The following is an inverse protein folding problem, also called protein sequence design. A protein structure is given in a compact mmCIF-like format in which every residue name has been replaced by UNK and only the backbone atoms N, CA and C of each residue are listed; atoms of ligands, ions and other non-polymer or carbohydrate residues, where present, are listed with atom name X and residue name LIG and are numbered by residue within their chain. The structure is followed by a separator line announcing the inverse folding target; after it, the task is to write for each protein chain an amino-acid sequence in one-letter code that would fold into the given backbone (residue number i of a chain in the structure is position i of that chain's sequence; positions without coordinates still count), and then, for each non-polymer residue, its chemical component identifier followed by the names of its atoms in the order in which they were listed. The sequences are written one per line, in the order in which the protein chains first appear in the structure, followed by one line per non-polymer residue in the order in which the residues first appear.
data_IF_947224255891
#
_entry.id   IF_947224255891
#
_cell.length_a   1.000
_cell.length_b   1.000
_cell.length_c   1.000
_cell.angle_alpha   90.00
_cell.angle_beta   90.00
_cell.angle_gamma   90.00
#
_symmetry.space_group_name_H-M   'P 1'
#
loop_
_entity.id
_entity.type
_entity.pdbx_description
1 polymer ?
#
# COMPACT_ATOMS: atom_id res chain seq x y z
N UNK A 1 -11.68 20.64 21.41
CA UNK A 1 -10.09 21.19 21.55
C UNK A 1 -9.46 21.46 20.03
N UNK A 2 -9.61 22.82 19.97
CA UNK A 2 -9.91 22.91 18.34
C UNK A 2 -8.14 23.32 17.90
N UNK A 3 -7.80 21.94 17.29
CA UNK A 3 -6.33 22.01 16.48
C UNK A 3 -5.79 22.20 15.43
N UNK A 4 -4.46 23.06 15.37
CA UNK A 4 -4.59 23.70 13.84
C UNK A 4 -4.16 22.79 13.01
N UNK A 5 -4.50 22.28 11.97
CA UNK A 5 -4.18 21.41 10.74
C UNK A 5 -3.20 21.29 11.08
N UNK A 6 -2.13 20.39 10.33
CA UNK A 6 -0.82 19.82 9.61
C UNK A 6 -0.65 21.22 8.64
N UNK A 7 1.27 20.84 8.45
CA UNK A 7 1.33 21.68 7.25
C UNK A 7 0.56 20.82 6.17
N UNK A 8 1.08 21.60 4.64
CA UNK A 8 -0.09 21.29 3.81
C UNK A 8 1.49 19.90 3.11
N UNK A 9 1.07 18.39 2.73
CA UNK A 9 1.92 17.67 2.40
C UNK A 9 1.69 17.68 0.24
N UNK A 10 2.48 17.03 -0.26
CA UNK A 10 2.88 16.77 -1.44
C UNK A 10 1.96 15.34 -1.49
N UNK A 11 1.18 15.45 -2.09
CA UNK A 11 0.56 13.74 -2.43
C UNK A 11 0.70 13.59 -3.55
N UNK A 12 0.69 12.53 -4.34
CA UNK A 12 0.72 11.62 -5.57
C UNK A 12 -0.37 10.98 -6.57
N UNK A 13 -0.66 11.02 -7.28
CA UNK A 13 -1.56 10.45 -8.17
C UNK A 13 -0.98 9.22 -8.22
N UNK A 14 -2.03 7.89 -8.06
CA UNK A 14 -1.48 6.45 -7.87
C UNK A 14 -1.02 5.92 -9.42
N UNK A 15 -1.78 6.74 -10.61
CA UNK A 15 -1.57 6.14 -11.84
C UNK A 15 -0.29 7.05 -12.80
N UNK A 16 -0.50 8.33 -12.58
CA UNK A 16 -0.09 9.02 -13.80
C UNK A 16 1.36 9.59 -12.61
N UNK A 17 1.20 9.71 -11.18
CA UNK A 17 2.21 9.89 -10.23
C UNK A 17 2.13 11.84 -9.99
N UNK A 18 1.71 12.22 -11.13
CA UNK A 18 1.53 13.71 -11.08
C UNK A 18 1.04 14.63 -9.37
N UNK A 19 2.01 15.29 -9.33
CA UNK A 19 1.71 15.56 -7.78
C UNK A 19 1.07 17.04 -7.33
N UNK A 20 -0.33 16.67 -6.02
CA UNK A 20 -0.83 17.79 -6.16
C UNK A 20 -0.44 18.69 -4.27
N UNK A 21 -0.46 19.32 -3.82
CA UNK A 21 -1.05 19.90 -2.83
C UNK A 21 -1.99 19.66 -2.09
N UNK A 22 -2.16 18.75 -0.58
CA UNK A 22 -3.01 18.32 -0.13
C UNK A 22 -2.59 19.01 1.59
N UNK A 23 -3.77 20.25 1.68
CA UNK A 23 -3.98 20.31 3.26
C UNK A 23 -5.00 19.63 4.24
N UNK A 24 -4.16 18.57 5.04
CA UNK A 24 -5.20 18.19 5.76
C UNK A 24 -5.89 18.81 7.15
N UNK A 25 -7.29 18.44 6.98
CA UNK A 25 -7.91 19.15 7.77
C UNK A 25 -7.36 19.09 9.75
N UNK A 26 -8.39 20.03 10.36
CA UNK A 26 -7.75 20.03 11.81
C UNK A 26 -8.23 19.36 12.75
N UNK A 27 -8.03 19.57 14.10
CA UNK A 27 -9.21 19.21 15.35
C UNK A 27 -8.79 17.75 15.44
N UNK A 28 -7.71 17.61 15.70
CA UNK A 28 -7.86 16.01 16.22
C UNK A 28 -8.12 14.85 14.97
N UNK A 29 -8.60 15.23 14.00
CA UNK A 29 -8.69 13.57 13.42
C UNK A 29 -7.04 13.24 13.50
N UNK A 30 -6.48 12.25 13.95
CA UNK A 30 -5.15 11.74 14.47
C UNK A 30 -4.44 11.19 13.00
N UNK A 31 -3.37 12.21 12.62
CA UNK A 31 -2.37 12.08 11.88
C UNK A 31 -1.92 11.25 12.82
N UNK A 32 -1.63 9.76 11.65
CA UNK A 32 -0.19 9.06 12.26
C UNK A 32 1.66 9.82 12.33
N UNK A 33 1.69 10.07 13.28
CA UNK A 33 3.00 10.80 13.35
C UNK A 33 4.33 9.83 13.07
N UNK A 34 4.91 9.55 12.16
CA UNK A 34 6.00 8.53 12.07
C UNK A 34 7.53 9.25 13.15
N UNK A 35 7.90 8.76 13.63
CA UNK A 35 9.16 8.44 15.02
C UNK A 35 9.68 9.69 15.60
N UNK A 36 9.38 9.84 16.91
CA UNK A 36 10.36 10.90 17.50
C UNK A 36 11.88 10.85 17.48
N UNK A 37 12.55 11.33 17.45
CA UNK A 37 13.91 11.72 17.52
C UNK A 37 14.77 10.06 18.43
N UNK A 38 13.72 9.93 19.64
CA UNK A 38 13.96 8.82 20.57
C UNK A 38 13.31 7.62 19.67
N UNK A 39 13.02 7.70 18.62
CA UNK A 39 12.70 6.00 18.04
C UNK A 39 13.09 5.54 16.85
N UNK A 40 14.12 6.38 16.53
CA UNK A 40 15.26 6.13 15.30
C UNK A 40 16.29 5.22 16.10
N UNK A 41 16.86 5.47 17.55
CA UNK A 41 17.48 4.51 18.17
C UNK A 41 17.15 2.91 18.36
N UNK A 42 16.57 2.85 18.30
CA UNK A 42 15.79 1.31 18.60
C UNK A 42 15.02 0.30 17.67
N UNK A 43 14.95 1.37 16.55
CA UNK A 43 13.59 0.54 15.13
C UNK A 43 13.74 0.18 14.13
N UNK A 44 15.80 0.72 14.10
CA UNK A 44 15.57 0.65 12.52
C UNK A 44 15.53 -0.99 11.88
N UNK A 45 15.19 -0.94 10.45
CA UNK A 45 14.69 0.02 9.50
C UNK A 45 13.27 0.89 9.97
N UNK A 46 13.28 1.96 9.49
CA UNK A 46 12.40 3.08 9.62
C UNK A 46 11.29 3.32 8.97
N UNK A 47 10.21 3.90 9.72
CA UNK A 47 8.53 3.76 9.04
C UNK A 47 7.67 2.93 9.10
N UNK A 48 6.55 3.14 8.77
CA UNK A 48 5.56 1.98 10.03
C UNK A 48 5.50 1.03 9.47
N UNK A 49 6.25 1.00 7.80
CA UNK A 49 6.43 -0.54 7.10
C UNK A 49 8.03 -1.01 6.92
N UNK A 50 8.39 -0.42 7.97
CA UNK A 50 9.90 -0.58 8.03
C UNK A 50 10.51 -0.28 6.75
N UNK A 51 10.19 0.73 5.61
CA UNK A 51 10.71 0.68 4.15
C UNK A 51 11.69 1.42 4.20
N UNK A 52 12.30 2.22 5.34
CA UNK A 52 13.49 2.89 4.75
C UNK A 52 14.79 2.17 5.85
N UNK A 53 15.71 1.73 4.47
CA UNK A 53 16.99 0.91 4.98
C UNK A 53 16.99 -0.32 4.76
N UNK A 54 15.50 -0.90 4.33
CA UNK A 54 15.19 -2.08 3.94
C UNK A 54 14.51 -2.11 2.57
N UNK A 55 15.76 -2.15 1.86
CA UNK A 55 15.70 -2.44 0.08
C UNK A 55 15.44 -4.21 -0.30
N UNK A 56 14.63 -4.74 0.17
CA UNK A 56 13.98 -5.83 -0.68
C UNK A 56 14.64 -5.89 -2.10
N UNK A 57 15.35 -6.59 -2.49
CA UNK A 57 15.06 -6.51 -4.29
C UNK A 57 14.09 -7.46 -4.61
N UNK A 58 12.98 -6.52 -5.89
CA UNK A 58 11.77 -6.92 -5.57
C UNK A 58 12.07 -8.39 -6.30
N UNK A 59 13.00 -9.22 -6.61
CA UNK A 59 12.74 -10.40 -7.00
C UNK A 59 13.21 -11.82 -6.02
N UNK A 60 12.19 -11.55 -4.87
CA UNK A 60 12.07 -12.60 -4.12
C UNK A 60 10.99 -13.23 -5.04
N UNK A 61 11.47 -14.76 -4.84
CA UNK A 61 9.87 -15.42 -5.67
C UNK A 61 8.54 -15.05 -5.33
N UNK A 62 7.52 -14.73 -6.54
CA UNK A 62 6.45 -15.02 -6.17
C UNK A 62 5.88 -15.92 -5.30
N UNK A 63 4.80 -15.90 -4.51
CA UNK A 63 4.20 -17.04 -3.48
C UNK A 63 3.62 -17.28 -4.86
N UNK A 64 3.92 -18.76 -5.11
CA UNK A 64 3.24 -19.56 -6.40
C UNK A 64 3.65 -19.30 -7.84
N UNK A 65 5.19 -19.65 -8.39
CA UNK A 65 5.89 -20.42 -9.40
C UNK A 65 6.50 -21.82 -9.11
N UNK A 66 5.41 -22.44 -9.38
CA UNK A 66 6.14 -23.63 -9.64
C UNK A 66 6.60 -23.65 -11.25
N UNK A 67 7.69 -24.27 -11.72
CA UNK A 67 8.67 -24.59 -13.15
C UNK A 67 9.54 -23.26 -12.76
N UNK A 68 11.06 -23.56 -12.95
CA UNK A 68 11.19 -25.19 -13.40
C UNK A 68 13.12 -24.87 -13.17
N UNK A 69 13.58 -25.92 -13.06
CA UNK A 69 14.79 -26.25 -12.94
C UNK A 69 15.96 -25.62 -13.95
N UNK A 70 17.17 -24.94 -13.13
CA UNK A 70 18.37 -24.62 -13.62
C UNK A 70 19.73 -25.06 -12.84
N UNK A 71 20.53 -25.01 -13.48
CA UNK A 71 21.67 -26.16 -12.95
C UNK A 71 22.14 -25.70 -11.46
N UNK A 72 21.64 -26.57 -10.44
CA UNK A 72 22.44 -27.00 -9.36
C UNK A 72 24.33 -26.77 -9.51
N UNK A 73 24.67 -25.32 -9.15
CA UNK A 73 25.70 -24.84 -8.03
C UNK A 73 26.01 -25.58 -7.08
N UNK A 74 26.58 -26.91 -6.55
CA UNK A 74 26.59 -27.96 -5.15
C UNK A 74 27.66 -26.96 -4.14
N UNK A 75 27.41 -26.87 -3.28
CA UNK A 75 28.01 -26.76 -1.53
C UNK A 75 26.85 -26.88 -0.87
N UNK A 76 26.75 -27.61 -0.07
CA UNK A 76 26.07 -27.47 1.64
C UNK A 76 25.07 -27.85 1.94
N UNK A 77 24.88 -29.60 2.04
CA UNK A 77 24.47 -29.79 3.63
C UNK A 77 22.77 -29.05 3.91
N UNK A 78 21.38 -30.40 3.67
CA UNK A 78 20.32 -30.58 4.14
C UNK A 78 20.50 -30.24 5.83
N UNK A 79 18.86 -30.22 6.59
CA UNK A 79 18.92 -30.59 7.74
C UNK A 79 17.23 -29.92 7.56
N UNK A 80 16.33 -31.20 7.57
CA UNK A 80 15.02 -31.26 7.71
C UNK A 80 14.69 -30.82 8.92
N UNK A 81 13.34 -30.56 9.61
CA UNK A 81 11.86 -29.98 8.64
C UNK A 81 11.18 -29.80 9.49
N UNK A 82 10.19 -28.30 9.30
CA UNK A 82 8.74 -27.85 10.19
C UNK A 82 8.33 -26.96 9.83
N UNK A 83 7.16 -26.93 9.14
CA UNK A 83 6.34 -25.98 8.68
C UNK A 83 6.61 -24.55 8.66
N UNK A 84 7.16 -23.39 7.86
CA UNK A 84 7.09 -22.35 7.60
C UNK A 84 8.36 -21.77 7.19
N UNK A 85 8.34 -21.88 5.57
CA UNK A 85 9.57 -21.69 4.32
C UNK A 85 9.99 -20.35 4.67
N UNK A 86 10.33 -19.75 5.54
CA UNK A 86 11.47 -19.18 5.38
C UNK A 86 12.61 -19.05 5.54
N UNK A 87 13.21 -19.08 4.73
CA UNK A 87 15.13 -19.60 4.79
C UNK A 87 15.77 -19.20 6.43
N UNK A 88 15.75 -20.34 6.98
CA UNK A 88 16.67 -20.49 8.35
C UNK A 88 17.91 -20.41 7.93
N UNK A 89 18.59 -20.02 7.36
CA UNK A 89 20.22 -19.54 7.54
C UNK A 89 20.51 -19.51 8.90
N UNK A 90 21.21 -20.21 9.25
CA UNK A 90 22.37 -20.66 10.48
C UNK A 90 22.13 -19.37 11.08
N UNK A 91 21.25 -18.71 12.38
CA UNK A 91 21.31 -17.74 13.08
C UNK A 91 22.08 -17.44 13.95
N UNK A 92 23.36 -17.58 13.58
CA UNK A 92 24.27 -17.32 14.15
C UNK A 92 25.34 -16.14 13.51
N UNK A 93 26.01 -15.45 14.70
CA UNK A 93 26.61 -14.23 14.75
C UNK A 93 28.33 -14.80 14.12
N UNK A 94 29.15 -13.86 13.29
CA UNK A 94 28.95 -12.80 12.56
C UNK A 94 28.15 -13.57 10.81
N UNK A 95 27.06 -12.70 10.86
CA UNK A 95 26.58 -13.16 9.14
C UNK A 95 27.38 -12.90 8.51
N UNK A 96 27.11 -14.16 7.02
CA UNK A 96 27.27 -14.08 6.32
C UNK A 96 27.72 -12.39 5.08
N UNK A 97 26.26 -12.13 5.17
CA UNK A 97 26.27 -10.60 4.65
C UNK A 97 25.76 -9.50 5.47
N UNK A 98 27.02 -8.73 6.39
CA UNK A 98 26.70 -8.05 7.24
C UNK A 98 25.71 -6.72 6.45
N UNK A 99 24.92 -6.48 5.44
CA UNK A 99 23.77 -6.12 5.10
C UNK A 99 22.54 -6.84 5.17
N UNK A 100 22.45 -8.20 5.75
CA UNK A 100 20.92 -9.17 5.81
C UNK A 100 20.52 -8.23 6.87
N UNK A 101 19.15 -7.54 6.21
CA UNK A 101 18.17 -6.76 7.46
C UNK A 101 17.70 -8.07 8.31
N UNK A 102 17.51 -9.10 8.35
CA UNK A 102 16.86 -10.17 8.86
C UNK A 102 17.85 -11.02 9.91
N UNK A 103 19.40 -10.91 10.02
CA UNK A 103 19.90 -10.96 10.74
C UNK A 103 20.17 -10.28 12.14
N UNK A 104 19.97 -10.67 13.33
CA UNK A 104 19.58 -9.81 14.58
C UNK A 104 21.45 -9.56 14.99
N UNK A 105 22.36 -10.14 14.07
CA UNK A 105 23.80 -9.95 14.88
C UNK A 105 23.94 -8.14 14.44
N UNK A 106 25.35 -7.86 15.14
CA UNK A 106 25.35 -6.24 15.87
C UNK A 106 25.65 -5.49 14.37
N UNK A 107 26.90 -5.90 13.30
CA UNK A 107 27.44 -5.30 12.37
C UNK A 107 25.89 -5.09 11.29
N UNK A 108 24.74 -6.55 11.20
CA UNK A 108 23.90 -5.99 10.44
C UNK A 108 22.92 -4.78 11.04
N UNK A 109 22.51 -4.85 12.14
CA UNK A 109 21.85 -3.63 12.83
C UNK A 109 22.42 -2.39 12.66
N UNK A 110 23.44 -2.20 12.45
CA UNK A 110 24.65 -1.36 12.64
C UNK A 110 24.36 -0.50 11.26
N UNK A 111 24.46 -1.43 10.17
CA UNK A 111 24.76 -1.36 8.71
C UNK A 111 22.64 -1.08 8.20
N UNK A 112 21.93 -2.08 8.98
CA UNK A 112 20.49 -1.09 8.56
C UNK A 112 20.10 0.12 9.19
N UNK A 113 20.74 0.77 10.42
CA UNK A 113 20.18 1.68 11.20
C UNK A 113 21.19 2.93 9.96
N UNK A 114 22.62 2.69 9.48
CA UNK A 114 23.36 3.85 9.00
C UNK A 114 22.46 3.84 7.55
N UNK A 115 22.09 2.80 7.03
CA UNK A 115 21.22 3.02 5.99
C UNK A 115 20.30 3.80 5.81
N UNK A 116 19.49 3.32 6.78
CA UNK A 116 17.79 3.51 7.26
C UNK A 116 18.02 5.47 7.62
N UNK A 117 18.96 5.76 8.24
CA UNK A 117 19.19 7.12 8.79
C UNK A 117 19.32 7.72 7.86
N UNK A 118 20.46 6.93 6.68
CA UNK A 118 20.46 8.29 5.69
C UNK A 118 19.93 8.38 4.75
N UNK A 119 18.72 7.57 4.48
CA UNK A 119 17.59 7.61 3.84
C UNK A 119 16.83 8.39 4.60
N UNK A 120 16.70 8.56 5.72
CA UNK A 120 15.61 9.21 6.55
C UNK A 120 15.91 10.37 5.94
N UNK A 121 16.69 11.07 6.42
CA UNK A 121 17.74 12.53 6.05
C UNK A 121 17.99 13.13 4.48
N UNK A 122 17.61 12.01 3.81
CA UNK A 122 18.10 12.17 2.40
C UNK A 122 17.38 11.61 1.77
N UNK A 123 15.75 12.02 1.80
CA UNK A 123 14.36 11.26 0.89
C UNK A 123 14.49 11.06 -0.53
N UNK A 124 15.46 11.71 -1.54
CA UNK A 124 16.01 11.78 -2.82
C UNK A 124 16.98 10.67 -3.13
N UNK A 125 17.51 9.97 -1.93
CA UNK A 125 18.09 8.37 -2.06
C UNK A 125 17.00 7.74 -1.86
N UNK A 126 15.93 7.56 -1.35
CA UNK A 126 14.81 6.63 -1.17
C UNK A 126 14.41 5.75 -2.57
N UNK A 127 14.39 4.27 -2.59
CA UNK A 127 13.00 3.71 -3.70
C UNK A 127 12.26 4.92 -3.97
N UNK A 128 12.02 4.49 -5.01
CA UNK A 128 10.99 5.44 -6.05
C UNK A 128 9.98 4.15 -7.04
N UNK A 129 8.96 4.61 -6.43
CA UNK A 129 8.00 3.31 -7.38
C UNK A 129 8.07 4.38 -8.78
N UNK A 130 8.16 3.32 -9.73
CA UNK A 130 8.49 2.81 -11.15
C UNK A 130 7.43 2.59 -11.68
N UNK A 131 6.04 2.60 -11.38
CA UNK A 131 4.99 1.67 -11.66
C UNK A 131 4.08 2.88 -12.47
N UNK A 132 4.33 3.88 -11.73
CA UNK A 132 3.53 5.34 -12.49
C UNK A 132 3.94 5.74 -13.73
N UNK A 133 3.28 6.69 -14.07
CA UNK A 133 3.73 7.57 -15.73
C UNK A 133 5.33 8.27 -15.47
N UNK A 134 4.76 9.23 -14.15
CA UNK A 134 6.22 9.95 -13.06
C UNK A 134 6.75 9.00 -12.06
N UNK A 135 7.70 8.74 -12.09
CA UNK A 135 8.30 8.44 -10.77
C UNK A 135 7.86 8.77 -9.62
N UNK A 136 7.42 8.25 -8.80
CA UNK A 136 7.28 8.73 -7.43
C UNK A 136 8.58 8.57 -6.14
N UNK A 137 8.98 9.02 -5.32
CA UNK A 137 9.15 8.91 -3.85
C UNK A 137 8.57 7.56 -3.65
N UNK A 138 8.80 6.42 -2.93
CA UNK A 138 8.28 5.91 -2.36
C UNK A 138 7.99 4.58 -2.90
N UNK A 139 6.83 3.69 -2.31
CA UNK A 139 5.86 2.91 -3.41
C UNK A 139 4.69 3.35 -3.05
N UNK A 140 4.12 2.69 -4.01
CA UNK A 140 2.70 2.24 -3.59
C UNK A 140 1.67 1.06 -3.67
N UNK A 141 1.03 0.47 -2.65
CA UNK A 141 0.55 -0.60 -3.08
C UNK A 141 -0.66 -1.41 -3.84
N UNK A 142 0.24 -2.36 -4.87
CA UNK A 142 -0.81 -2.37 -5.54
C UNK A 142 -1.14 -3.75 -5.23
N UNK A 143 -2.53 -4.90 -6.61
CA UNK A 143 -2.58 -5.82 -6.07
C UNK A 143 -1.83 -6.68 -6.91
N UNK A 144 -1.09 -7.73 -6.60
CA UNK A 144 -0.34 -8.77 -6.95
C UNK A 144 -0.71 -9.72 -7.69
N UNK A 145 -1.68 -9.61 -8.05
CA UNK A 145 -2.87 -10.65 -8.86
C UNK A 145 -4.44 -9.94 -9.33
N UNK A 146 -5.21 -10.59 -9.87
CA UNK A 146 -6.45 -10.13 -10.52
C UNK A 146 -7.15 -10.53 -9.31
N UNK A 147 -7.91 -9.63 -8.82
CA UNK A 147 -8.37 -10.15 -7.09
C UNK A 147 -10.03 -9.31 -7.44
N UNK A 148 -10.61 -9.47 -6.32
CA UNK A 148 -11.84 -8.82 -5.84
C UNK A 148 -12.01 -8.67 -4.60
N UNK A 149 -13.00 -7.45 -4.08
CA UNK A 149 -13.27 -6.80 -2.76
C UNK A 149 -14.80 -7.93 -2.48
N UNK A 150 -14.51 -8.64 -1.40
CA UNK A 150 -15.44 -9.56 -1.13
C UNK A 150 -16.35 -9.16 0.48
N UNK A 151 -17.33 -8.74 0.61
CA UNK A 151 -17.78 -8.25 1.66
C UNK A 151 -18.77 -9.42 2.14
N UNK A 152 -18.39 -10.25 3.12
CA UNK A 152 -19.51 -11.36 3.23
C UNK A 152 -20.66 -10.64 4.09
N UNK A 153 -21.82 -11.58 3.66
CA UNK A 153 -23.38 -11.20 4.20
C UNK A 153 -23.07 -10.95 6.08
N UNK A 154 -22.36 -10.95 6.79
CA UNK A 154 -22.47 -10.69 7.96
C UNK A 154 -21.90 -8.98 8.50
N UNK A 155 -20.70 -8.87 7.18
CA UNK A 155 -20.88 -7.56 7.21
C UNK A 155 -21.15 -6.09 6.42
N UNK A 156 -22.53 -6.69 5.47
CA UNK A 156 -23.32 -6.18 4.54
C UNK A 156 -24.35 -5.23 5.37
N UNK A 157 -24.99 -4.33 5.17
CA UNK A 157 -24.98 -3.27 6.04
C UNK A 157 -26.54 -3.66 6.75
N UNK A 158 -27.44 -3.79 7.83
CA UNK A 158 -28.57 -4.52 8.04
C UNK A 158 -29.24 -3.71 7.25
N UNK A 159 -29.38 -2.56 6.85
CA UNK A 159 -30.76 -1.82 6.15
C UNK A 159 -31.07 -2.79 4.59
N UNK A 160 -29.43 -3.68 3.88
CA UNK A 160 -29.59 -3.91 3.00
C UNK A 160 -29.58 -5.23 3.01
N UNK A 161 -29.25 -5.91 4.13
CA UNK A 161 -29.11 -7.51 4.12
C UNK A 161 -30.47 -7.78 3.82
N UNK A 162 -31.82 -7.80 4.25
CA UNK A 162 -33.26 -8.06 4.10
C UNK A 162 -33.76 -8.50 2.51
N UNK A 163 -32.77 -7.14 1.54
CA UNK A 163 -33.05 -6.82 0.22
C UNK A 163 -32.32 -7.88 -0.68
N UNK A 164 -30.77 -8.38 -0.05
CA UNK A 164 -29.97 -8.97 -1.05
C UNK A 164 -30.40 -10.02 -2.11
N UNK A 165 -31.50 -10.96 -2.08
CA UNK A 165 -32.11 -11.82 -2.39
C UNK A 165 -32.43 -11.16 -3.87
N UNK A 166 -33.26 -9.56 -3.83
CA UNK A 166 -33.70 -9.02 -4.62
C UNK A 166 -31.99 -8.63 -5.65
N UNK A 167 -31.32 -7.91 -4.77
CA UNK A 167 -30.24 -7.43 -5.41
C UNK A 167 -29.59 -8.21 -6.55
N UNK A 168 -29.53 -9.14 -5.90
CA UNK A 168 -28.53 -10.45 -6.33
C UNK A 168 -29.61 -10.68 -8.02
N UNK A 169 -30.48 -10.49 -8.06
CA UNK A 169 -31.08 -10.40 -9.38
C UNK A 169 -31.37 -9.27 -10.49
N UNK A 170 -31.45 -7.94 -9.52
CA UNK A 170 -30.98 -6.97 -10.14
C UNK A 170 -29.53 -6.12 -10.80
N UNK A 171 -28.50 -6.62 -9.80
CA UNK A 171 -27.18 -6.25 -9.68
C UNK A 171 -26.56 -7.55 -9.28
N UNK A 172 -26.32 -8.71 -10.10
CA UNK A 172 -25.47 -10.00 -9.96
C UNK A 172 -23.81 -9.41 -10.12
N UNK A 173 -23.87 -8.16 -10.93
CA UNK A 173 -22.31 -7.82 -11.07
C UNK A 173 -21.58 -7.33 -9.54
N UNK A 174 -22.52 -7.03 -8.69
CA UNK A 174 -22.46 -6.90 -7.24
C UNK A 174 -22.66 -7.30 -5.85
N UNK A 175 -23.91 -8.10 -6.07
CA UNK A 175 -24.77 -9.25 -5.04
C UNK A 175 -24.73 -10.67 -5.34
N UNK A 176 -24.45 -11.22 -4.29
CA UNK A 176 -24.39 -12.78 -4.75
C UNK A 176 -25.45 -13.30 -4.06
N UNK A 177 -25.96 -14.81 -4.75
CA UNK A 177 -27.11 -15.45 -3.93
C UNK A 177 -27.34 -15.67 -2.49
N UNK A 178 -25.70 -15.55 -2.32
CA UNK A 178 -25.33 -15.65 -0.63
C UNK A 178 -25.48 -15.03 0.28
N UNK A 179 -25.60 -13.88 -0.15
CA UNK A 179 -25.85 -12.42 0.54
C UNK A 179 -24.74 -11.47 0.69
N UNK A 180 -23.68 -12.00 0.03
CA UNK A 180 -22.12 -11.17 -0.12
C UNK A 180 -22.09 -10.18 -1.20
N UNK A 181 -21.37 -9.57 -1.21
CA UNK A 181 -20.79 -8.23 -2.17
C UNK A 181 -19.90 -9.02 -2.47
N UNK A 182 -19.68 -8.55 -3.85
CA UNK A 182 -17.89 -8.77 -4.40
C UNK A 182 -18.28 -8.00 -5.65
N UNK A 183 -17.17 -6.93 -5.30
CA UNK A 183 -16.77 -5.55 -6.53
C UNK A 183 -15.45 -6.21 -6.79
N UNK A 184 -15.35 -6.55 -8.00
CA UNK A 184 -14.13 -6.89 -9.06
C UNK A 184 -15.04 -7.24 -10.81
N UNK A 185 -13.63 -8.07 -10.93
CA UNK A 185 -12.52 -8.09 -11.20
C UNK A 185 -11.46 -6.73 -11.09
N UNK A 186 -10.58 -6.72 -10.35
CA UNK A 186 -9.52 -5.84 -10.33
C UNK A 186 -8.38 -6.22 -11.14
N UNK A 187 -7.67 -5.46 -12.11
CA UNK A 187 -6.84 -6.11 -12.65
C UNK A 187 -5.57 -6.06 -12.07
N UNK A 188 -4.19 -6.98 -12.12
CA UNK A 188 -3.13 -7.06 -11.19
C UNK A 188 -2.61 -5.38 -11.48
N UNK A 189 -2.10 -5.26 -10.27
CA UNK A 189 -1.21 -3.45 -10.20
C UNK A 189 -2.73 -2.83 -10.08
N UNK A 190 -3.78 -3.13 -9.24
CA UNK A 190 -4.65 -1.98 -8.98
C UNK A 190 -4.26 -1.68 -7.78
N UNK A 191 -4.15 0.16 -7.71
CA UNK A 191 -4.16 0.92 -6.72
C UNK A 191 -4.62 0.05 -5.30
N UNK A 192 -4.42 -0.38 -4.17
CA UNK A 192 -5.34 -1.05 -3.28
C UNK A 192 -6.04 0.44 -2.02
N UNK A 193 -5.19 1.46 -1.62
CA UNK A 193 -5.24 2.32 -1.21
C UNK A 193 -6.39 3.32 -2.27
N UNK A 194 -6.98 3.07 -2.87
CA UNK A 194 -7.60 3.83 -4.04
C UNK A 194 -8.94 3.45 -3.77
N UNK A 195 -9.15 2.21 -3.15
CA UNK A 195 -10.72 1.69 -2.76
C UNK A 195 -10.58 1.71 -0.85
N UNK A 196 -9.79 1.33 -0.36
CA UNK A 196 -10.15 1.70 1.29
C UNK A 196 -9.78 2.90 1.68
N UNK A 197 -9.74 4.18 0.93
CA UNK A 197 -9.64 5.53 0.88
C UNK A 197 -10.55 6.25 0.74
N UNK A 198 -11.93 5.37 -0.12
CA UNK A 198 -12.77 6.02 -0.37
C UNK A 198 -13.62 6.63 0.60
N UNK A 199 -14.35 7.90 0.64
CA UNK A 199 -15.07 8.48 1.23
C UNK A 199 -16.63 8.00 0.97
N UNK A 200 -17.36 6.89 1.74
CA UNK A 200 -18.96 6.76 1.38
C UNK A 200 -19.69 7.44 2.38
N UNK A 201 -19.20 7.86 3.71
CA UNK A 201 -19.91 8.65 4.33
C UNK A 201 -19.40 9.75 5.10
N UNK A 202 -20.48 11.09 5.45
CA UNK A 202 -19.89 11.59 6.16
C UNK A 202 -19.05 11.46 7.80
N UNK A 203 -17.59 11.72 7.82
CA UNK A 203 -17.46 12.03 9.29
C UNK A 203 -18.91 12.98 9.88
N UNK A 204 -18.78 12.65 11.60
CA UNK A 204 -19.58 12.72 12.40
C UNK A 204 -19.55 14.69 12.89
N UNK A 205 -18.36 15.20 12.66
CA UNK A 205 -17.56 15.84 12.77
C UNK A 205 -17.72 17.31 11.52
N UNK A 206 -18.17 16.95 10.39
CA UNK A 206 -18.12 17.91 9.24
C UNK A 206 -19.43 17.83 8.10
N UNK A 207 -19.54 18.90 7.93
CA UNK A 207 -20.92 19.31 6.78
C UNK A 207 -20.70 18.11 5.94
N UNK A 208 -21.69 17.55 5.62
CA UNK A 208 -22.04 15.90 5.18
C UNK A 208 -22.41 16.55 3.81
N UNK A 209 -22.99 18.02 3.29
CA UNK A 209 -23.49 18.45 2.08
C UNK A 209 -22.34 18.36 0.82
N UNK A 210 -20.77 18.54 1.42
CA UNK A 210 -19.94 18.47 0.04
C UNK A 210 -19.67 16.91 -0.30
N UNK A 211 -19.57 16.25 1.02
CA UNK A 211 -19.83 14.39 1.09
C UNK A 211 -20.71 14.31 0.03
N UNK A 212 -21.74 13.87 0.18
CA UNK A 212 -23.01 14.05 -0.33
C UNK A 212 -22.95 14.29 -2.08
N UNK A 213 -22.58 15.55 -2.53
CA UNK A 213 -22.50 16.19 -3.59
C UNK A 213 -21.37 15.73 -4.08
N UNK A 214 -20.18 15.10 -3.92
CA UNK A 214 -19.35 14.38 -4.58
C UNK A 214 -19.69 12.80 -4.97
N UNK A 215 -20.44 12.51 -4.26
CA UNK A 215 -21.06 10.81 -3.99
C UNK A 215 -21.89 11.11 -5.43
N UNK A 216 -22.81 11.79 -5.06
CA UNK A 216 -23.95 12.68 -5.98
C UNK A 216 -23.35 12.58 -7.97
N UNK A 217 -22.19 13.41 -7.85
CA UNK A 217 -21.39 13.58 -9.26
C UNK A 217 -20.38 12.37 -9.60
N UNK A 218 -19.88 11.69 -8.78
CA UNK A 218 -19.01 10.41 -9.26
C UNK A 218 -19.98 9.67 -9.18
N UNK A 219 -20.83 9.14 -7.99
CA UNK A 219 -21.49 7.98 -7.97
C UNK A 219 -21.83 7.17 -8.68
N UNK A 220 -22.74 7.75 -10.25
CA UNK A 220 -23.33 6.60 -11.35
C UNK A 220 -22.21 6.53 -12.31
N UNK A 221 -20.83 7.30 -12.63
CA UNK A 221 -20.09 6.70 -12.92
C UNK A 221 -19.12 5.45 -12.58
N UNK A 222 -19.08 5.52 -10.93
CA UNK A 222 -18.23 5.15 -10.19
C UNK A 222 -19.47 3.37 -10.15
N UNK A 223 -20.72 3.47 -9.97
CA UNK A 223 -21.30 2.36 -10.48
C UNK A 223 -21.37 1.83 -11.37
N UNK A 224 -21.31 2.27 -12.76
CA UNK A 224 -21.25 2.24 -13.98
C UNK A 224 -20.08 1.23 -14.24
N UNK A 225 -18.70 1.78 -13.61
CA UNK A 225 -17.61 1.06 -13.69
C UNK A 225 -17.76 -0.03 -13.42
N UNK A 226 -18.15 -0.34 -12.17
CA UNK A 226 -18.08 -1.65 -11.52
C UNK A 226 -18.91 -2.78 -11.67
N UNK A 227 -20.64 -2.09 -12.68
CA UNK A 227 -20.90 -3.17 -12.95
C UNK A 227 -20.50 -3.31 -14.41
N UNK A 228 -19.34 -2.80 -15.22
CA UNK A 228 -18.85 -3.50 -16.32
C UNK A 228 -17.47 -4.28 -16.27
N UNK A 229 -17.24 -4.25 -14.72
CA UNK A 229 -16.22 -4.98 -14.67
C UNK A 229 -17.20 -6.43 -14.31
N UNK A 230 -18.03 -6.65 -14.18
CA UNK A 230 -18.90 -7.80 -13.97
C UNK A 230 -19.13 -8.25 -13.01
N UNK A 231 -18.34 -8.21 -11.77
CA UNK A 231 -18.47 -9.12 -10.49
C UNK A 231 -17.64 -10.66 -11.08
N UNK A 232 -16.73 -10.75 -11.66
CA UNK A 232 -16.57 -12.26 -12.38
C UNK A 232 -15.26 -12.67 -10.80
N UNK A 233 -15.72 -13.02 -9.89
CA UNK A 233 -14.68 -12.67 -8.53
C UNK A 233 -14.41 -14.58 -8.18
N UNK A 234 -14.97 -15.57 -8.67
CA UNK A 234 -14.10 -16.82 -8.34
C UNK A 234 -12.72 -17.17 -9.40
N UNK A 235 -11.93 -17.97 -8.87
CA UNK A 235 -10.77 -18.54 -8.29
C UNK A 235 -10.53 -18.60 -9.81
N UNK A 236 -11.04 -19.34 -10.94
CA UNK A 236 -11.59 -19.73 -12.65
C UNK A 236 -11.80 -18.50 -13.01
N UNK A 237 -12.60 -17.70 -13.18
CA UNK A 237 -12.97 -16.28 -13.78
C UNK A 237 -11.88 -15.63 -13.55
N UNK A 238 -10.90 -15.21 -11.97
CA UNK A 238 -9.86 -14.77 -12.39
C UNK A 238 -8.91 -15.06 -12.82
N UNK A 239 -8.43 -16.27 -13.45
CA UNK A 239 -7.54 -17.27 -14.25
C UNK A 239 -7.65 -16.52 -15.28
N UNK A 240 -8.86 -16.49 -15.78
CA UNK A 240 -9.28 -16.41 -17.49
C UNK A 240 -8.66 -14.96 -18.20
N UNK A 241 -7.81 -15.18 -18.91
CA UNK A 241 -7.41 -14.03 -19.95
C UNK A 241 -8.32 -13.21 -19.97
N UNK A 242 -9.62 -13.50 -20.83
CA UNK A 242 -10.32 -12.29 -20.92
C UNK A 242 -10.99 -11.19 -20.10
N UNK A 243 -11.36 -12.12 -19.32
CA UNK A 243 -11.76 -11.68 -17.85
C UNK A 243 -10.40 -10.50 -17.45
N UNK A 244 -9.27 -10.78 -17.31
CA UNK A 244 -8.27 -10.15 -16.45
C UNK A 244 -8.28 -9.09 -17.86
N UNK A 245 -8.21 -9.21 -19.39
CA UNK A 245 -7.80 -7.94 -20.31
C UNK A 245 -9.21 -7.16 -20.29
N UNK A 246 -10.36 -7.63 -19.98
CA UNK A 246 -11.35 -6.85 -19.70
C UNK A 246 -11.61 -5.77 -18.63
N UNK A 247 -10.92 -6.63 -17.41
CA UNK A 247 -10.77 -5.11 -16.51
C UNK A 247 -9.76 -4.26 -16.51
N UNK A 248 -8.63 -4.70 -17.13
CA UNK A 248 -7.87 -3.84 -17.61
C UNK A 248 -8.08 -2.66 -18.36
N UNK A 249 -8.98 -2.59 -19.46
CA UNK A 249 -9.95 -2.39 -20.48
C UNK A 249 -10.79 -1.28 -19.68
N UNK A 250 -11.84 -1.43 -18.63
CA UNK A 250 -12.58 -1.15 -18.03
C UNK A 250 -12.16 0.09 -17.14
N UNK A 251 -11.37 -0.20 -16.11
CA UNK A 251 -10.42 0.59 -15.30
C UNK A 251 -9.76 1.55 -16.15
N UNK A 252 -9.13 1.77 -17.34
CA UNK A 252 -8.47 2.27 -17.97
C UNK A 252 -9.71 3.11 -18.48
N UNK A 253 -10.58 3.09 -19.07
CA UNK A 253 -11.47 3.68 -19.86
C UNK A 253 -12.95 4.29 -19.42
N UNK A 254 -13.06 3.88 -18.29
CA UNK A 254 -14.10 4.56 -17.24
C UNK A 254 -13.27 5.53 -16.38
N UNK A 255 -12.29 5.36 -16.27
CA UNK A 255 -11.14 6.52 -15.12
C UNK A 255 -11.74 6.18 -13.98
N UNK A 256 -11.74 5.06 -13.50
CA UNK A 256 -12.17 4.32 -12.43
C UNK A 256 -11.65 4.60 -10.96
N UNK A 257 -9.95 4.98 -11.43
CA UNK A 257 -9.21 5.31 -10.25
C UNK A 257 -9.31 6.62 -10.12
N UNK A 258 -9.16 7.29 -11.11
CA UNK A 258 -9.87 8.83 -10.69
C UNK A 258 -11.04 9.03 -9.78
N UNK A 259 -11.81 8.83 -10.39
CA UNK A 259 -13.22 8.51 -9.47
C UNK A 259 -12.93 8.28 -8.13
N UNK A 260 -11.89 7.41 -8.01
CA UNK A 260 -12.18 6.84 -6.09
C UNK A 260 -10.57 7.37 -5.73
N UNK A 261 -9.89 8.29 -6.27
CA UNK A 261 -9.36 9.41 -5.94
C UNK A 261 -10.07 10.72 -5.67
N UNK A 262 -11.02 11.30 -6.42
CA UNK A 262 -11.64 11.91 -6.21
C UNK A 262 -12.89 11.89 -5.05
N UNK A 263 -13.05 10.45 -4.82
CA UNK A 263 -13.93 10.36 -3.36
C UNK A 263 -12.94 9.88 -2.51
N UNK A 264 -11.40 10.06 -2.28
CA UNK A 264 -10.58 9.43 -1.41
C UNK A 264 -11.15 10.51 -0.16
N UNK A 265 -10.80 10.37 1.20
CA UNK A 265 -10.74 10.49 2.16
C UNK A 265 -9.41 10.85 2.41
N UNK A 266 -8.18 10.16 1.83
CA UNK A 266 -7.48 10.07 2.17
C UNK A 266 -6.21 10.13 0.59
N UNK A 267 -5.56 10.78 0.04
CA UNK A 267 -5.16 10.96 -1.45
C UNK A 267 -3.98 10.29 -1.49
N UNK A 268 -3.08 10.51 -0.18
CA UNK A 268 -1.76 9.95 -0.24
C UNK A 268 -2.00 8.25 -0.30
N UNK A 269 -1.29 8.11 -1.54
CA UNK A 269 -1.47 6.81 -1.84
C UNK A 269 0.30 6.30 -1.73
N UNK A 270 1.07 7.00 -1.66
CA UNK A 270 2.80 6.75 -1.53
C UNK A 270 3.01 6.43 0.32
N UNK A 271 3.20 5.68 0.54
CA UNK A 271 3.60 4.50 1.38
C UNK A 271 4.98 5.45 2.59
N UNK A 272 4.66 5.99 3.42
CA UNK A 272 5.50 6.58 4.27
C UNK A 272 6.19 7.93 3.31
N UNK A 273 5.67 8.52 2.56
CA UNK A 273 5.99 9.58 2.08
C UNK A 273 5.93 10.80 3.36
N UNK A 274 5.13 10.86 4.05
CA UNK A 274 4.81 12.03 5.02
C UNK A 274 6.07 13.49 5.31
N UNK A 275 6.01 14.33 6.31
CA UNK A 275 6.69 15.04 5.97
C UNK A 275 8.32 14.57 6.14
N UNK A 276 9.03 15.23 5.49
CA UNK A 276 10.79 15.10 5.51
C UNK A 276 11.06 15.57 6.96
N UNK A 277 12.28 14.66 7.17
CA UNK A 277 13.25 14.80 8.76
C UNK A 277 14.42 14.96 8.43
N UNK A 278 14.99 16.07 9.12
CA UNK A 278 16.01 16.62 8.57
C UNK A 278 16.75 17.19 7.12
N UNK A 279 15.90 16.90 6.67
CA UNK A 279 16.13 17.04 5.14
C UNK A 279 16.90 18.42 4.26
N UNK A 280 16.71 19.27 5.16
CA UNK A 280 17.08 20.55 4.85
C UNK A 280 18.76 20.87 5.56
N UNK A 281 18.85 19.85 6.15
CA UNK A 281 20.09 19.98 7.23
C UNK A 281 21.51 20.02 6.20
N UNK A 282 22.84 20.63 6.29
CA UNK A 282 23.79 20.47 5.63
C UNK A 282 24.30 18.84 5.78
N UNK A 283 24.86 18.53 4.41
CA UNK A 283 25.74 17.58 4.77
C UNK A 283 25.99 16.87 5.77
N UNK A 284 27.10 17.90 6.16
CA UNK A 284 28.62 18.40 7.47
C UNK A 284 27.43 17.62 8.96
N UNK A 285 26.30 18.25 8.80
CA UNK A 285 25.02 17.88 9.85
C UNK A 285 24.36 16.70 10.23
N UNK A 286 24.04 16.70 8.97
CA UNK A 286 23.77 14.91 8.85
C UNK A 286 24.43 14.10 9.31
N UNK A 287 25.54 14.29 8.57
CA UNK A 287 27.07 12.84 8.92
C UNK A 287 27.09 13.00 10.53
N UNK A 288 27.23 14.52 11.05
CA UNK A 288 27.21 14.82 12.26
C UNK A 288 26.39 14.00 13.40
N UNK A 289 25.11 13.99 12.97
CA UNK A 289 24.16 13.43 13.35
C UNK A 289 23.80 12.19 13.86
N UNK A 290 23.82 11.48 11.88
CA UNK A 290 24.12 10.13 12.65
C UNK A 290 25.15 9.36 13.24
N UNK A 291 26.59 10.02 13.47
CA UNK A 291 27.80 9.72 14.02
C UNK A 291 27.27 9.83 15.23
N UNK A 292 26.85 10.98 16.19
CA UNK A 292 26.03 10.90 17.21
C UNK A 292 25.05 9.67 17.73
N UNK A 293 23.97 9.67 16.90
CA UNK A 293 23.15 8.70 16.90
C UNK A 293 23.69 7.49 17.31
N UNK A 294 24.84 7.01 16.57
CA UNK A 294 25.74 5.45 16.67
C UNK A 294 26.14 5.54 17.69
N UNK A 295 26.22 7.04 18.46
CA UNK A 295 27.00 6.43 19.91
C UNK A 295 26.14 6.59 21.37
N UNK A 296 24.83 6.91 21.18
CA UNK A 296 23.72 6.73 21.90
C UNK A 296 23.36 5.08 22.47
#
# INVERSE_FOLDING_TARGET
KTLPAPKEVTVHHPVSGAATPMQSPGNGRGYLRPPSLISIWSTAPYLLNNSVGHEIPYSYPRYGKDTESGPVGTSGTQANSGNGNYPRSPSACPAADPKDPYMPCIENRLSAFDTSIRQMLSPETRRMDKATEEAVPGYIYRTSAPSCLIIPKGFVPDQIRPFSGLLSRIAPWAFKDDGSIALGPFPSGFPVNALVNTKLLPDHDEDAWPVYKRLITNGPGLVSAFAELGGQCSAQELADPAVRSHSETVVRETGLIDRLVTLSKCPDYVVNAGHAFGSDLSQADKDALISFLKQL
#
